data_IF_106225816412
#
_entry.id   IF_106225816412
#
_cell.length_a   1.000
_cell.length_b   1.000
_cell.length_c   1.000
_cell.angle_alpha   90.00
_cell.angle_beta   90.00
_cell.angle_gamma   90.00
#
_symmetry.space_group_name_H-M   'P 1'
#
loop_
_entity.id
_entity.type
_entity.pdbx_description
1 polymer ?
#
# COMPACT_ATOMS: atom_id res chain seq x y z
N UNK A 1 13.47 -7.07 -5.44
CA UNK A 1 11.65 -6.71 -6.06
C UNK A 1 11.21 -8.45 -6.13
N UNK A 2 11.60 -8.93 -7.31
CA UNK A 2 11.01 -10.25 -7.56
C UNK A 2 10.99 -11.31 -6.85
N UNK A 3 11.67 -11.68 -6.19
CA UNK A 3 12.11 -12.45 -4.89
C UNK A 3 10.42 -12.36 -4.14
N UNK A 4 10.64 -11.12 -3.71
CA UNK A 4 9.46 -10.48 -2.51
C UNK A 4 8.20 -10.93 -3.05
N UNK A 5 7.65 -10.35 -4.25
CA UNK A 5 6.89 -10.77 -5.14
C UNK A 5 6.37 -11.98 -5.49
N UNK A 6 7.03 -12.99 -5.64
CA UNK A 6 6.62 -14.22 -5.58
C UNK A 6 6.45 -15.16 -4.51
N UNK A 7 7.13 -14.84 -3.34
CA UNK A 7 6.96 -14.99 -1.85
C UNK A 7 5.50 -14.74 -1.37
N UNK A 8 4.84 -13.56 -1.87
CA UNK A 8 3.67 -13.07 -1.85
C UNK A 8 2.37 -13.44 -2.60
N UNK A 9 3.50 -13.66 -3.78
CA UNK A 9 1.97 -14.71 -4.96
C UNK A 9 1.57 -15.83 -4.16
N UNK A 10 2.25 -16.66 -4.10
CA UNK A 10 2.30 -18.51 -3.46
C UNK A 10 1.83 -17.50 -1.86
N UNK A 11 1.78 -17.03 -1.17
CA UNK A 11 0.48 -16.79 -0.31
C UNK A 11 -0.65 -16.66 -0.68
N UNK A 12 -0.83 -15.52 -2.02
CA UNK A 12 -2.29 -14.74 -2.04
C UNK A 12 -3.29 -16.07 -2.95
N UNK A 13 -2.48 -16.86 -3.93
CA UNK A 13 -2.61 -17.40 -4.53
C UNK A 13 -3.29 -18.76 -3.65
N UNK A 14 -2.01 -19.36 -3.01
CA UNK A 14 -2.59 -20.33 -2.14
C UNK A 14 -3.61 -19.97 -0.64
N UNK A 15 -3.67 -18.77 -0.77
CA UNK A 15 -4.84 -18.32 0.13
C UNK A 15 -6.11 -18.20 -0.38
N UNK A 16 -6.38 -17.74 -1.70
CA UNK A 16 -7.44 -18.29 -2.51
C UNK A 16 -7.95 -19.23 -3.04
N UNK A 17 -6.86 -20.59 -3.49
CA UNK A 17 -7.23 -21.70 -3.55
C UNK A 17 -8.11 -22.20 -2.53
N UNK A 18 -7.02 -22.43 -1.40
CA UNK A 18 -7.83 -22.84 -0.16
C UNK A 18 -9.42 -22.67 0.49
N UNK A 19 -9.39 -20.92 0.13
CA UNK A 19 -10.68 -20.26 0.96
C UNK A 19 -11.39 -20.72 -0.71
N UNK A 20 -11.42 -20.64 -1.47
CA UNK A 20 -12.58 -21.33 -2.49
C UNK A 20 -12.60 -22.95 -2.43
N UNK A 21 -11.41 -23.44 -2.33
CA UNK A 21 -11.80 -24.81 -1.80
C UNK A 21 -12.50 -25.37 -0.42
N UNK A 22 -12.32 -24.63 0.58
CA UNK A 22 -13.66 -24.48 1.37
C UNK A 22 -15.19 -24.22 1.04
N UNK A 23 -15.29 -23.00 0.69
CA UNK A 23 -16.65 -22.29 -0.29
C UNK A 23 -17.03 -23.73 -0.67
N UNK A 24 -16.64 -24.52 -1.61
CA UNK A 24 -16.85 -25.15 -2.57
C UNK A 24 -17.40 -26.63 -1.99
N UNK A 25 -16.32 -26.77 -0.75
CA UNK A 25 -16.80 -27.94 0.17
C UNK A 25 -18.43 -27.92 0.83
N UNK A 26 -18.33 -26.40 1.50
CA UNK A 26 -19.51 -26.15 2.23
C UNK A 26 -20.50 -26.14 1.03
N UNK A 27 -20.55 -25.69 -0.01
CA UNK A 27 -21.89 -25.95 -1.22
C UNK A 27 -22.29 -27.04 -1.25
N UNK A 28 -21.13 -28.18 -1.55
CA UNK A 28 -21.39 -29.35 -2.01
C UNK A 28 -22.06 -30.13 -0.22
N UNK A 29 -21.36 -29.80 0.55
CA UNK A 29 -22.23 -30.56 1.95
C UNK A 29 -23.47 -30.13 2.13
N UNK A 30 -23.95 -28.32 1.54
CA UNK A 30 -25.40 -28.02 1.45
C UNK A 30 -26.15 -28.37 0.77
N UNK A 31 -25.28 -29.24 -0.29
CA UNK A 31 -26.46 -29.67 -1.61
C UNK A 31 -27.38 -30.90 -1.31
N UNK A 32 -28.56 -31.12 -1.85
CA UNK A 32 -29.58 -32.02 -1.47
C UNK A 32 -28.25 -33.74 -2.13
N UNK A 33 -28.51 -34.92 -1.93
CA UNK A 33 -27.59 -36.06 -2.43
C UNK A 33 -27.63 -35.85 -3.95
N UNK A 34 -28.91 -35.94 -4.37
CA UNK A 34 -28.70 -35.58 -6.03
C UNK A 34 -27.98 -34.62 -6.35
N UNK A 35 -27.83 -33.49 -6.09
CA UNK A 35 -26.60 -33.07 -6.57
C UNK A 35 -25.32 -32.45 -6.31
N UNK A 36 -24.75 -33.49 -5.47
CA UNK A 36 -23.16 -33.69 -4.62
C UNK A 36 -22.38 -33.68 -5.97
N UNK A 37 -21.46 -32.98 -6.25
CA UNK A 37 -21.07 -32.88 -7.55
C UNK A 37 -19.54 -33.26 -6.79
N UNK A 38 -19.01 -33.20 -5.82
CA UNK A 38 -17.49 -33.50 -5.59
C UNK A 38 -17.56 -35.10 -4.88
N UNK A 39 -17.21 -35.86 -6.07
CA UNK A 39 -17.88 -37.31 -6.48
C UNK A 39 -16.26 -37.95 -7.76
N UNK A 40 -15.76 -38.76 -7.66
CA UNK A 40 -15.11 -39.41 -8.64
C UNK A 40 -13.95 -38.61 -8.78
N UNK A 41 -13.65 -38.61 -10.17
CA UNK A 41 -12.43 -38.20 -10.87
C UNK A 41 -12.57 -36.79 -9.97
N UNK A 42 -13.91 -35.60 -10.26
CA UNK A 42 -14.15 -34.54 -9.50
C UNK A 42 -13.41 -34.02 -8.04
N UNK A 43 -13.49 -35.09 -7.48
CA UNK A 43 -13.11 -34.93 -6.18
C UNK A 43 -11.17 -35.05 -5.93
N UNK A 44 -11.07 -36.05 -6.60
CA UNK A 44 -9.45 -36.21 -7.01
C UNK A 44 -8.99 -35.02 -7.64
N UNK A 45 -9.66 -34.24 -8.62
CA UNK A 45 -8.56 -32.96 -9.28
C UNK A 45 -8.86 -31.79 -7.99
N UNK A 46 -9.86 -32.11 -7.34
CA UNK A 46 -10.04 -30.67 -5.94
C UNK A 46 -9.12 -30.59 -5.28
N UNK A 47 -8.94 -32.23 -4.53
CA UNK A 47 -8.07 -32.75 -3.49
C UNK A 47 -6.84 -32.49 -3.42
N UNK A 48 -6.52 -32.93 -5.00
CA UNK A 48 -5.03 -32.69 -5.29
C UNK A 48 -4.58 -31.50 -5.72
N UNK A 49 -5.86 -30.47 -5.83
CA UNK A 49 -5.30 -29.32 -6.07
C UNK A 49 -5.18 -28.01 -4.85
N UNK A 50 -6.04 -28.57 -4.14
CA UNK A 50 -5.72 -27.94 -2.74
C UNK A 50 -4.98 -28.51 -1.98
N UNK A 51 -4.13 -29.61 -2.70
CA UNK A 51 -2.79 -30.07 -1.62
C UNK A 51 -1.61 -29.10 -2.18
N UNK A 52 -1.62 -28.86 -3.42
CA UNK A 52 -0.32 -27.79 -4.36
C UNK A 52 -1.21 -26.13 -3.97
N UNK A 53 -1.76 -25.65 -3.62
CA UNK A 53 -2.74 -24.48 -3.20
C UNK A 53 -1.90 -24.58 -1.58
N UNK A 54 -1.45 -25.72 -1.06
CA UNK A 54 -1.24 -25.65 0.61
C UNK A 54 0.14 -25.32 0.88
N UNK A 55 0.67 -26.30 -0.15
CA UNK A 55 2.14 -26.10 -0.35
C UNK A 55 2.80 -24.84 -1.15
N UNK A 56 1.96 -24.30 -2.18
CA UNK A 56 2.07 -22.84 -2.24
C UNK A 56 2.14 -21.75 -1.31
N UNK A 57 0.78 -21.76 -0.24
CA UNK A 57 0.61 -20.89 0.71
C UNK A 57 1.77 -20.92 2.21
N UNK A 58 2.24 -22.42 2.79
CA UNK A 58 3.10 -22.49 4.07
C UNK A 58 4.08 -22.26 3.15
N UNK A 59 5.21 -22.43 1.73
CA UNK A 59 5.82 -22.22 1.34
C UNK A 59 6.74 -20.58 1.24
N UNK A 60 4.96 -20.07 1.03
CA UNK A 60 5.10 -18.54 0.66
C UNK A 60 5.53 -18.35 2.66
N UNK A 61 4.43 -18.50 3.22
CA UNK A 61 4.38 -18.14 4.74
C UNK A 61 6.14 -18.27 5.38
N UNK A 62 6.36 -19.40 5.47
CA UNK A 62 7.61 -19.76 6.09
C UNK A 62 9.19 -19.16 5.11
N UNK A 63 8.70 -19.10 3.97
CA UNK A 63 10.29 -17.70 3.38
C UNK A 63 9.56 -16.71 3.97
N UNK A 64 8.11 -15.88 4.18
CA UNK A 64 8.27 -14.27 4.88
C UNK A 64 8.40 -14.37 6.10
N UNK A 65 8.57 -15.65 6.78
CA UNK A 65 9.19 -15.73 8.21
C UNK A 65 10.65 -15.69 8.29
N UNK A 66 10.97 -16.25 7.55
CA UNK A 66 12.76 -16.33 7.37
C UNK A 66 13.31 -15.44 6.76
N UNK A 67 12.22 -14.60 5.92
CA UNK A 67 13.08 -12.80 5.78
C UNK A 67 12.54 -12.25 6.45
N UNK A 68 12.14 -12.41 7.84
CA UNK A 68 12.05 -11.36 9.00
C UNK A 68 12.82 -12.00 9.88
N UNK A 69 13.35 -13.17 9.76
CA UNK A 69 14.19 -13.79 10.90
C UNK A 69 15.37 -13.37 10.81
N UNK A 70 16.02 -13.95 9.61
CA UNK A 70 17.29 -13.92 8.97
C UNK A 70 17.81 -12.57 8.01
N UNK A 71 16.50 -12.07 7.69
CA UNK A 71 16.85 -11.65 6.33
C UNK A 71 17.59 -10.04 7.01
N UNK A 72 18.49 -9.86 6.05
CA UNK A 72 19.69 -8.67 6.56
C UNK A 72 18.52 -7.04 5.74
N UNK A 73 17.34 -6.90 5.13
CA UNK A 73 17.24 -6.12 4.82
C UNK A 73 16.70 -4.90 5.54
N UNK A 74 17.53 -3.90 5.50
CA UNK A 74 17.16 -2.67 6.49
C UNK A 74 15.59 -2.37 6.62
N UNK A 75 15.00 -2.05 5.76
CA UNK A 75 13.87 -1.43 5.22
C UNK A 75 12.69 -2.57 5.57
N UNK A 76 13.03 -4.02 5.65
CA UNK A 76 12.48 -4.66 6.64
C UNK A 76 12.47 -4.62 7.77
N UNK A 77 13.79 -5.15 8.71
CA UNK A 77 13.91 -4.79 9.69
C UNK A 77 13.58 -3.80 10.57
N UNK A 78 13.92 -2.61 10.28
CA UNK A 78 12.87 -1.40 10.99
C UNK A 78 11.76 -0.80 11.36
N UNK A 79 10.96 -2.53 10.71
CA UNK A 79 9.54 -1.56 10.39
C UNK A 79 8.90 -3.27 10.96
N UNK A 80 9.41 -4.23 10.95
CA UNK A 80 9.51 -5.36 11.71
C UNK A 80 8.77 -5.30 13.27
N UNK A 81 7.07 -5.47 13.51
CA UNK A 81 6.74 -5.38 14.60
C UNK A 81 6.21 -6.35 15.06
N UNK A 82 5.99 -6.74 16.38
CA UNK A 82 5.70 -8.38 17.13
C UNK A 82 3.89 -8.40 15.94
N UNK A 83 2.74 -7.51 15.73
CA UNK A 83 2.32 -7.84 15.00
C UNK A 83 2.19 -8.64 13.87
N UNK A 84 3.48 -7.98 13.08
CA UNK A 84 3.93 -9.22 12.16
C UNK A 84 4.14 -10.66 12.24
N UNK A 85 4.80 -10.63 13.28
CA UNK A 85 5.05 -12.30 13.27
C UNK A 85 3.80 -12.76 13.78
N UNK A 86 3.24 -12.48 15.27
CA UNK A 86 1.42 -12.82 15.37
C UNK A 86 0.57 -12.93 14.07
N UNK A 87 0.27 -12.13 12.98
CA UNK A 87 0.21 -12.25 11.85
C UNK A 87 0.72 -13.63 10.80
N UNK A 88 1.61 -13.65 11.02
CA UNK A 88 2.37 -14.93 10.29
C UNK A 88 2.17 -16.42 11.01
N UNK A 89 2.47 -16.20 12.06
CA UNK A 89 2.09 -17.59 13.05
C UNK A 89 0.40 -18.04 13.30
N UNK A 90 -0.21 -16.96 12.98
CA UNK A 90 -1.88 -17.21 13.07
C UNK A 90 -1.94 -17.92 11.60
N UNK A 91 -1.70 -17.27 10.51
CA UNK A 91 -1.60 -18.11 9.19
C UNK A 91 -0.61 -19.17 8.96
N UNK A 92 0.21 -19.33 9.36
CA UNK A 92 0.94 -20.98 9.31
C UNK A 92 0.26 -21.82 10.03
N UNK A 93 -0.45 -21.35 11.33
CA UNK A 93 -1.30 -22.35 12.31
C UNK A 93 -2.82 -22.74 11.26
N UNK A 94 -3.44 -21.79 10.93
CA UNK A 94 -4.61 -22.08 9.77
C UNK A 94 -3.96 -23.18 8.90
N UNK A 95 -2.64 -23.06 8.04
CA UNK A 95 -1.95 -23.78 7.59
C UNK A 95 -2.13 -25.17 8.27
N UNK A 96 -1.05 -25.24 9.08
CA UNK A 96 -1.20 -26.45 9.65
C UNK A 96 -2.50 -27.46 10.29
N UNK A 97 -3.20 -26.21 11.00
CA UNK A 97 -4.21 -27.24 10.92
C UNK A 97 -5.42 -27.08 10.43
N UNK A 98 -5.52 -26.77 9.05
CA UNK A 98 -6.29 -27.43 7.95
C UNK A 98 -6.15 -28.43 7.27
N UNK A 99 -4.17 -28.82 7.44
CA UNK A 99 -3.73 -30.45 7.38
C UNK A 99 -4.18 -31.77 8.37
N UNK A 100 -3.87 -30.77 9.33
CA UNK A 100 -4.35 -31.96 10.32
C UNK A 100 -5.56 -32.10 10.60
N UNK A 101 -6.66 -31.09 10.41
CA UNK A 101 -8.21 -31.90 9.74
C UNK A 101 -8.19 -32.42 8.93
N UNK A 102 -7.94 -32.21 8.13
CA UNK A 102 -8.10 -33.15 7.01
C UNK A 102 -7.24 -34.66 7.08
N UNK A 103 -5.97 -34.62 8.08
CA UNK A 103 -5.61 -36.04 7.91
C UNK A 103 -6.44 -37.18 9.36
N UNK A 104 -7.16 -36.21 9.92
CA UNK A 104 -7.97 -37.04 11.09
C UNK A 104 -9.30 -37.51 10.32
N UNK A 105 -9.89 -36.62 9.70
CA UNK A 105 -10.92 -37.15 8.24
C UNK A 105 -10.25 -38.62 7.67
N UNK A 106 -8.98 -38.64 7.00
CA UNK A 106 -8.33 -39.75 6.48
C UNK A 106 -8.54 -40.76 7.21
N UNK A 107 -8.01 -40.61 8.50
CA UNK A 107 -7.35 -41.85 8.83
C UNK A 107 -9.03 -41.88 9.84
N UNK A 108 -10.10 -41.55 9.94
CA UNK A 108 -11.31 -41.49 10.67
C UNK A 108 -11.92 -42.49 9.12
N UNK A 109 -11.74 -42.19 8.21
CA UNK A 109 -11.96 -43.40 6.93
C UNK A 109 -10.97 -44.32 6.58
N UNK A 110 -10.08 -44.62 7.51
CA UNK A 110 -9.21 -45.66 7.48
C UNK A 110 -8.67 -45.99 5.94
N UNK A 111 -8.04 -44.82 5.94
CA UNK A 111 -7.16 -44.30 4.52
C UNK A 111 -7.98 -44.91 3.35
N UNK A 112 -8.84 -44.75 2.64
CA UNK A 112 -9.25 -45.06 1.14
C UNK A 112 -8.44 -45.04 0.13
N UNK A 113 -8.16 -45.78 -1.15
CA UNK A 113 -7.19 -45.43 -1.52
C UNK A 113 -7.35 -44.13 -2.78
N UNK A 114 -8.54 -43.74 -2.75
CA UNK A 114 -9.03 -41.84 -3.66
C UNK A 114 -8.28 -41.19 -2.55
N UNK A 115 -7.75 -41.34 -1.32
CA UNK A 115 -7.43 -39.68 -0.99
C UNK A 115 -5.54 -40.01 -0.82
N UNK A 116 -5.17 -41.47 -1.49
CA UNK A 116 -4.07 -41.08 -1.56
C UNK A 116 -3.47 -39.73 -2.63
N UNK A 117 -4.49 -38.44 -2.98
CA UNK A 117 -4.68 -37.80 -4.37
C UNK A 117 -4.60 -36.68 -3.01
N UNK A 118 -4.59 -36.76 -1.72
CA UNK A 118 -5.00 -35.88 -0.95
C UNK A 118 -3.04 -35.99 -0.10
N UNK A 119 -1.79 -36.18 -0.66
CA UNK A 119 -1.01 -36.61 -0.20
C UNK A 119 -0.15 -36.24 0.72
N UNK A 120 -0.65 -34.91 1.22
CA UNK A 120 0.25 -34.38 2.59
C UNK A 120 -0.84 -35.25 4.11
N UNK A 121 -2.30 -34.57 3.42
CA UNK A 121 -3.12 -35.05 4.47
C UNK A 121 -3.28 -36.65 4.89
N UNK A 122 -2.72 -37.41 3.77
CA UNK A 122 -2.62 -38.86 3.92
C UNK A 122 -1.68 -39.24 4.69
N UNK A 123 -0.09 -38.60 4.16
CA UNK A 123 1.31 -39.05 4.65
C UNK A 123 1.35 -38.32 6.48
N UNK A 124 0.40 -37.24 6.69
CA UNK A 124 0.99 -36.98 8.08
C UNK A 124 -0.23 -38.24 9.17
N UNK A 125 -1.56 -38.15 8.14
CA UNK A 125 -2.48 -39.16 8.92
C UNK A 125 -1.79 -40.40 9.46
N UNK A 126 -1.14 -41.03 8.28
CA UNK A 126 -0.37 -42.69 8.24
C UNK A 126 0.74 -42.11 9.56
N UNK A 127 1.73 -40.89 9.43
CA UNK A 127 2.82 -40.93 10.18
C UNK A 127 2.35 -40.83 11.73
N UNK A 128 1.16 -40.02 12.30
CA UNK A 128 0.66 -40.03 13.61
C UNK A 128 -0.06 -41.13 14.23
N UNK A 129 -0.35 -42.23 13.10
CA UNK A 129 -0.57 -43.39 13.93
C UNK A 129 -2.25 -43.31 14.56
N UNK A 130 -2.79 -42.44 14.65
CA UNK A 130 -4.01 -41.91 15.46
C UNK A 130 -4.41 -42.98 16.22
N UNK A 131 -4.32 -43.11 17.76
CA UNK A 131 -5.28 -44.06 18.30
C UNK A 131 -6.24 -43.86 18.54
N UNK A 132 -6.99 -42.49 18.62
CA UNK A 132 -8.42 -41.96 18.71
C UNK A 132 -8.57 -40.63 17.40
N UNK A 133 -9.01 -41.14 15.68
CA UNK A 133 -9.02 -40.92 15.12
C UNK A 133 -10.25 -39.48 15.36
N UNK A 134 -11.40 -39.86 16.06
CA UNK A 134 -12.56 -38.97 15.73
C UNK A 134 -12.34 -37.99 17.06
N UNK A 135 -12.06 -38.27 17.80
CA UNK A 135 -11.59 -37.12 18.67
C UNK A 135 -10.41 -36.09 18.23
N UNK A 136 -9.36 -36.47 17.85
CA UNK A 136 -8.13 -36.08 16.72
C UNK A 136 -9.21 -35.23 15.80
N UNK A 137 -9.60 -35.74 14.94
CA UNK A 137 -10.65 -34.70 13.65
C UNK A 137 -11.45 -33.82 14.55
N UNK A 138 -11.96 -34.11 15.78
CA UNK A 138 -12.99 -33.11 15.88
C UNK A 138 -12.12 -31.97 16.86
N UNK A 139 -11.14 -32.28 17.19
CA UNK A 139 -10.25 -31.26 18.46
C UNK A 139 -9.88 -30.48 16.79
N UNK A 140 -9.27 -30.50 15.81
CA UNK A 140 -8.27 -30.14 14.84
C UNK A 140 -9.54 -28.99 14.16
N UNK A 141 -10.64 -29.93 13.75
CA UNK A 141 -11.31 -29.07 13.35
C UNK A 141 -12.05 -27.58 13.85
N UNK A 142 -12.38 -28.03 15.29
CA UNK A 142 -12.61 -26.71 16.26
C UNK A 142 -11.36 -25.51 16.22
N UNK A 143 -10.29 -26.46 16.24
CA UNK A 143 -8.79 -25.34 16.19
C UNK A 143 -8.88 -24.53 15.21
N UNK A 144 -8.83 -25.26 13.68
CA UNK A 144 -9.20 -24.43 12.71
C UNK A 144 -10.16 -23.21 12.62
N UNK A 145 -11.41 -23.90 12.52
CA UNK A 145 -12.52 -23.21 12.67
C UNK A 145 -12.21 -21.92 13.65
N UNK A 146 -11.81 -21.94 14.98
CA UNK A 146 -11.54 -20.72 15.79
C UNK A 146 -10.22 -20.18 15.32
N UNK A 147 -9.17 -20.47 14.74
CA UNK A 147 -8.39 -19.82 14.04
C UNK A 147 -8.54 -19.02 13.12
N UNK A 148 -10.04 -19.61 12.00
CA UNK A 148 -10.45 -18.73 10.75
C UNK A 148 -11.13 -17.19 11.40
N UNK A 149 -11.87 -17.38 12.71
CA UNK A 149 -12.96 -16.73 13.24
C UNK A 149 -11.73 -15.68 13.67
N UNK A 150 -10.85 -15.98 14.34
CA UNK A 150 -9.63 -15.22 14.96
C UNK A 150 -8.97 -14.63 13.94
N UNK A 151 -8.74 -14.82 12.50
CA UNK A 151 -8.15 -14.52 11.34
C UNK A 151 -9.46 -13.26 11.12
N UNK A 152 -10.31 -13.50 10.97
CA UNK A 152 -11.41 -12.70 10.14
C UNK A 152 -12.02 -11.26 11.38
N UNK A 153 -11.32 -11.61 12.37
CA UNK A 153 -11.59 -10.58 13.29
C UNK A 153 -9.80 -9.52 13.28
N UNK A 154 -8.89 -10.18 13.28
CA UNK A 154 -7.67 -9.79 13.00
C UNK A 154 -7.62 -9.00 11.65
N UNK A 155 -8.42 -8.79 10.54
CA UNK A 155 -8.16 -8.34 9.33
C UNK A 155 -8.21 -7.04 9.09
N UNK A 156 -9.52 -6.68 10.20
CA UNK A 156 -9.45 -5.19 10.16
C UNK A 156 -8.46 -3.93 11.21
N UNK A 157 -8.32 -4.88 12.61
CA UNK A 157 -7.49 -5.06 13.44
C UNK A 157 -5.86 -4.75 13.04
N UNK A 158 -5.20 -5.35 11.78
CA UNK A 158 -4.08 -5.28 11.96
C UNK A 158 -3.75 -5.27 10.57
N UNK A 159 -2.64 -5.61 9.81
CA UNK A 159 -2.11 -5.32 8.32
C UNK A 159 -2.71 -5.77 7.60
N UNK A 160 -3.55 -7.16 8.19
CA UNK A 160 -3.87 -7.46 7.03
C UNK A 160 -5.37 -6.89 6.19
N UNK A 161 -5.49 -5.86 6.72
CA UNK A 161 -6.54 -4.97 6.40
C UNK A 161 -6.23 -4.54 4.86
N UNK A 162 -4.92 -4.52 4.31
CA UNK A 162 -4.71 -4.44 3.19
C UNK A 162 -5.33 -5.37 2.19
N UNK A 163 -5.83 -6.63 2.31
CA UNK A 163 -6.12 -7.50 1.79
C UNK A 163 -7.59 -7.12 1.44
N UNK A 164 -8.14 -5.69 1.62
CA UNK A 164 -9.08 -5.51 1.03
C UNK A 164 -8.73 -3.55 0.61
N UNK A 165 -7.90 -3.01 1.48
CA UNK A 165 -7.25 -1.77 0.90
C UNK A 165 -7.12 -1.48 -0.23
N UNK A 166 -5.90 -2.44 -0.56
CA UNK A 166 -5.04 -2.09 -1.77
C UNK A 166 -5.52 -2.75 -2.89
N UNK A 167 -6.51 -3.78 -3.45
CA UNK A 167 -7.19 -3.64 -4.15
C UNK A 167 -8.22 -2.57 -4.72
N UNK A 168 -9.15 -2.13 -3.57
CA UNK A 168 -9.75 -0.72 -3.47
C UNK A 168 -8.82 0.52 -3.87
N UNK A 169 -8.10 0.73 -3.35
CA UNK A 169 -7.04 1.72 -3.67
C UNK A 169 -6.53 2.22 -5.35
N UNK A 170 -6.04 0.71 -5.75
CA UNK A 170 -5.87 0.64 -6.61
C UNK A 170 -6.88 0.93 -7.63
N UNK A 171 -8.01 0.46 -7.76
CA UNK A 171 -8.87 0.69 -8.47
C UNK A 171 -9.85 1.91 -8.72
N UNK A 172 -9.75 2.47 -7.54
CA UNK A 172 -10.29 4.34 -7.23
C UNK A 172 -8.96 5.31 -7.76
N UNK A 173 -7.91 4.13 -8.33
CA UNK A 173 -6.49 5.67 -8.43
C UNK A 173 -6.91 6.44 -9.83
N UNK A 174 -6.48 7.55 -10.24
CA UNK A 174 -7.05 8.54 -10.95
C UNK A 174 -5.95 7.70 -11.91
N UNK A 175 -6.64 7.22 -13.19
CA UNK A 175 -6.04 6.43 -14.35
C UNK A 175 -5.77 7.67 -15.64
N UNK A 176 -6.83 8.81 -15.39
CA UNK A 176 -6.96 9.57 -17.03
C UNK A 176 -5.54 10.67 -16.40
N UNK A 177 -4.90 10.97 -15.36
CA UNK A 177 -3.82 11.56 -15.20
C UNK A 177 -2.43 11.01 -15.89
N UNK A 178 -2.19 12.12 -16.69
CA UNK A 178 -0.94 11.73 -17.48
C UNK A 178 0.34 11.57 -16.45
N UNK A 179 1.04 10.63 -16.66
CA UNK A 179 2.26 10.26 -15.89
C UNK A 179 3.24 11.63 -15.68
N UNK A 180 3.61 11.81 -14.50
CA UNK A 180 4.66 12.94 -13.97
C UNK A 180 3.43 14.26 -13.79
N UNK A 181 2.11 14.15 -14.19
CA UNK A 181 1.54 15.07 -14.03
C UNK A 181 1.22 15.21 -12.92
N UNK A 182 1.02 16.26 -12.45
CA UNK A 182 0.56 17.06 -10.86
C UNK A 182 -0.23 17.08 -10.99
N UNK A 183 -1.06 17.11 -9.57
CA UNK A 183 -2.35 16.64 -8.92
C UNK A 183 -3.49 18.56 -9.71
N UNK A 184 -4.10 18.59 -10.30
CA UNK A 184 -4.69 20.10 -11.00
C UNK A 184 -5.36 20.56 -9.38
N UNK A 185 -5.14 21.70 -9.46
CA UNK A 185 -5.49 22.75 -7.61
C UNK A 185 -6.69 23.86 -8.23
N UNK A 186 -6.97 24.02 -9.24
CA UNK A 186 -8.33 24.80 -9.77
C UNK A 186 -7.19 26.52 -9.80
N UNK A 187 -8.23 27.15 -9.71
CA UNK A 187 -7.81 28.80 -9.89
C UNK A 187 -8.02 29.11 -8.18
N UNK A 188 -7.04 29.57 -8.00
CA UNK A 188 -7.20 30.06 -6.70
C UNK A 188 -8.07 31.28 -6.33
N UNK A 189 -8.26 31.74 -7.23
CA UNK A 189 -8.60 33.48 -7.33
C UNK A 189 -10.48 33.13 -7.50
N UNK A 190 -11.00 31.67 -7.71
CA UNK A 190 -11.78 31.54 -7.96
C UNK A 190 -12.44 30.12 -7.03
N UNK A 191 -11.62 30.06 -5.86
CA UNK A 191 -12.12 29.41 -5.02
C UNK A 191 -12.72 29.55 -4.09
N UNK A 192 -13.76 29.10 -3.43
CA UNK A 192 -14.56 29.75 -2.44
C UNK A 192 -14.26 29.80 -1.12
N UNK A 193 -12.88 29.17 -0.42
CA UNK A 193 -12.34 29.42 0.26
C UNK A 193 -11.05 29.47 0.45
N UNK A 194 -10.85 30.51 0.07
CA UNK A 194 -9.25 31.09 0.47
C UNK A 194 -8.81 31.09 1.79
N UNK A 195 -9.43 30.67 2.46
CA UNK A 195 -8.37 30.62 4.00
C UNK A 195 -8.10 29.46 4.49
N UNK A 196 -8.22 28.42 3.68
CA UNK A 196 -7.51 27.04 4.08
C UNK A 196 -7.21 26.31 3.00
N UNK A 197 -6.02 26.73 2.03
CA UNK A 197 -5.17 26.22 1.26
C UNK A 197 -4.28 25.14 1.39
N UNK A 198 -4.30 23.93 1.43
CA UNK A 198 -3.32 23.06 1.32
C UNK A 198 -3.92 22.36 2.52
N UNK A 199 -3.32 21.27 2.81
CA UNK A 199 -3.43 20.33 3.96
C UNK A 199 -2.85 20.50 5.11
N UNK A 200 -3.59 20.90 6.24
CA UNK A 200 -2.51 21.01 7.66
C UNK A 200 -3.27 20.20 8.86
N UNK A 201 -4.16 19.95 8.70
CA UNK A 201 -4.69 18.66 9.49
C UNK A 201 -5.70 17.48 8.40
N UNK A 202 -6.34 16.49 9.68
CA UNK A 202 -6.65 15.06 8.89
C UNK A 202 -7.80 15.78 7.66
N UNK A 203 -8.75 16.85 7.98
CA UNK A 203 -10.02 16.37 7.39
C UNK A 203 -9.66 17.35 6.14
N UNK A 204 -8.46 18.26 5.90
CA UNK A 204 -8.13 18.96 4.76
C UNK A 204 -7.64 17.94 3.39
N UNK A 205 -7.49 16.16 3.75
CA UNK A 205 -7.35 15.29 2.90
C UNK A 205 -8.78 15.02 2.54
N UNK A 206 -8.76 14.09 0.74
CA UNK A 206 -9.49 14.23 0.19
C UNK A 206 -9.71 12.48 1.01
N UNK A 207 -10.70 12.26 1.11
CA UNK A 207 -10.70 10.84 1.42
C UNK A 207 -10.34 9.49 0.45
N UNK A 208 -9.68 9.70 -0.52
CA UNK A 208 -8.55 8.81 -1.60
C UNK A 208 -7.25 8.93 -0.95
N UNK A 209 -6.83 10.24 -0.43
CA UNK A 209 -5.32 10.19 0.28
C UNK A 209 -5.94 9.63 1.73
N UNK A 210 -6.67 9.67 2.35
CA UNK A 210 -6.86 8.42 3.28
C UNK A 210 -6.80 7.64 3.48
N UNK A 211 -7.65 6.64 2.33
CA UNK A 211 -7.89 5.31 1.69
C UNK A 211 -6.18 5.09 1.82
N UNK A 212 -5.10 5.62 0.65
CA UNK A 212 -3.75 5.76 0.57
C UNK A 212 -3.24 5.26 1.77
N UNK A 213 -3.30 5.94 2.99
CA UNK A 213 -2.65 5.62 4.29
C UNK A 213 -2.74 4.10 4.76
N UNK A 214 -4.21 3.13 4.64
CA UNK A 214 -4.72 2.38 4.83
C UNK A 214 -4.26 1.22 3.87
N UNK A 215 -3.98 1.11 2.94
CA UNK A 215 -3.49 0.72 1.69
C UNK A 215 -2.07 0.37 1.57
N UNK A 216 -1.28 1.83 2.62
CA UNK A 216 0.27 1.10 2.35
C UNK A 216 0.64 0.22 3.38
N UNK A 217 1.42 -1.14 2.71
CA UNK A 217 1.49 -2.25 3.41
C UNK A 217 2.98 -2.35 4.17
N UNK A 218 3.44 -0.90 4.17
CA UNK A 218 5.22 -0.48 4.69
C UNK A 218 6.33 -1.50 3.88
N UNK A 219 6.19 -1.37 2.55
CA UNK A 219 7.48 -2.04 1.89
C UNK A 219 8.42 -1.90 2.01
N UNK A 220 8.42 -0.78 1.66
CA UNK A 220 10.01 0.87 1.89
C UNK A 220 10.49 0.78 0.43
N UNK A 221 9.70 0.59 -0.67
CA UNK A 221 10.12 0.55 -1.77
C UNK A 221 10.28 1.63 -2.17
N UNK A 222 9.22 3.14 -1.98
CA UNK A 222 9.40 4.52 -2.46
C UNK A 222 10.35 4.88 -1.47
N UNK A 223 10.83 4.26 -0.32
CA UNK A 223 12.14 5.15 0.74
C UNK A 223 13.69 4.78 -0.59
N UNK A 224 13.33 3.74 -1.14
CA UNK A 224 14.93 2.95 -2.20
C UNK A 224 14.68 3.84 -3.13
N UNK A 225 13.79 4.24 -3.79
CA UNK A 225 14.00 5.02 -5.15
C UNK A 225 14.37 6.38 -4.94
N UNK A 226 13.97 6.96 -4.00
CA UNK A 226 13.98 8.08 -3.28
C UNK A 226 14.93 9.04 -3.59
N UNK A 227 15.52 10.15 -4.45
CA UNK A 227 16.76 10.46 -4.22
C UNK A 227 17.10 11.47 -3.37
N UNK A 228 16.13 11.85 -2.56
CA UNK A 228 16.48 12.75 -1.35
C UNK A 228 16.56 11.81 -0.30
N UNK A 229 16.27 10.70 0.00
CA UNK A 229 16.45 9.64 0.99
C UNK A 229 17.82 9.74 0.42
N UNK A 230 18.48 8.80 -0.68
CA UNK A 230 19.07 8.54 -1.18
C UNK A 230 20.36 8.98 -0.74
N UNK A 231 20.55 10.07 -0.99
CA UNK A 231 21.17 11.53 -0.52
C UNK A 231 21.62 11.84 1.02
N UNK A 232 20.92 11.37 1.91
CA UNK A 232 20.73 11.42 3.40
C UNK A 232 20.29 12.73 3.68
N UNK A 233 19.45 13.16 3.04
CA UNK A 233 18.38 14.15 3.15
C UNK A 233 17.03 13.58 4.25
N UNK A 234 16.65 14.48 5.22
CA UNK A 234 15.78 14.08 6.40
C UNK A 234 14.11 13.25 5.48
N UNK A 235 14.20 13.53 4.62
CA UNK A 235 12.72 12.79 3.57
C UNK A 235 12.87 11.27 3.70
N UNK A 236 11.69 10.48 4.07
CA UNK A 236 11.50 8.93 3.97
C UNK A 236 10.02 9.31 3.30
N UNK A 237 9.72 8.92 2.21
CA UNK A 237 8.62 9.23 1.01
C UNK A 237 7.09 8.11 2.47
N UNK A 238 7.78 6.98 2.89
CA UNK A 238 7.05 5.96 3.45
C UNK A 238 6.93 6.38 5.03
N UNK A 239 7.96 7.72 5.66
CA UNK A 239 7.73 7.79 6.86
C UNK A 239 6.82 8.30 6.80
N UNK A 240 6.30 9.79 5.23
CA UNK A 240 5.34 10.89 5.47
C UNK A 240 4.02 10.00 5.79
N UNK A 241 3.65 8.89 4.83
CA UNK A 241 2.64 7.97 4.83
C UNK A 241 2.24 7.50 5.91
N UNK A 242 3.19 7.44 6.86
CA UNK A 242 3.17 6.18 8.22
C UNK A 242 2.93 7.47 9.15
N UNK A 243 3.75 8.73 9.36
CA UNK A 243 2.80 9.96 10.14
C UNK A 243 1.86 10.20 10.11
N UNK A 244 1.33 10.61 8.79
CA UNK A 244 0.19 11.23 7.99
C UNK A 244 -1.59 9.91 8.50
N UNK A 245 -1.10 8.83 8.74
CA UNK A 245 -1.61 7.68 9.19
C UNK A 245 -1.31 7.38 10.99
N UNK A 246 -0.79 7.89 11.33
CA UNK A 246 -1.00 7.82 12.80
C UNK A 246 -1.52 9.09 13.10
N UNK A 247 -1.51 10.17 13.11
CA UNK A 247 -2.21 11.37 13.18
C UNK A 247 -4.00 11.00 12.74
N UNK A 248 -4.31 10.34 11.63
CA UNK A 248 -5.48 9.69 11.52
C UNK A 248 -6.12 8.87 12.76
N UNK A 249 -4.86 7.78 12.86
CA UNK A 249 -5.58 6.56 13.88
C UNK A 249 -5.93 7.27 15.30
N UNK A 250 -4.95 8.66 15.27
CA UNK A 250 -5.34 9.67 16.77
C UNK A 250 -6.37 10.08 16.86
N UNK A 251 -6.89 10.99 15.42
CA UNK A 251 -7.85 12.07 15.50
C UNK A 251 -8.68 11.57 15.66
N UNK A 252 -9.74 11.64 16.59
CA UNK A 252 -11.26 11.28 17.33
C UNK A 252 -11.21 10.28 18.08
N UNK A 253 -9.94 9.72 18.46
CA UNK A 253 -9.75 8.77 19.99
C UNK A 253 -10.08 10.06 21.15
N UNK A 254 -11.46 9.39 22.21
CA UNK A 254 -11.22 10.31 23.08
C UNK A 254 -9.72 10.21 24.15
N UNK A 255 -9.20 11.49 24.27
CA UNK A 255 -7.74 11.32 25.42
C UNK A 255 -8.08 10.50 26.66
N UNK A 256 -6.99 9.70 26.19
CA UNK A 256 -6.48 8.56 27.11
C UNK A 256 -5.69 9.35 28.38
N UNK A 257 -5.82 9.65 29.46
CA UNK A 257 -4.94 9.91 30.27
C UNK A 257 -3.46 9.07 30.29
N UNK A 258 -2.41 9.88 30.12
CA UNK A 258 -0.86 9.22 30.20
C UNK A 258 -0.58 8.60 31.16
N UNK A 259 -1.31 7.59 31.73
CA UNK A 259 -0.95 6.58 32.92
C UNK A 259 -0.26 5.46 32.30
N UNK A 260 -0.28 5.06 30.72
CA UNK A 260 0.19 3.52 29.99
C UNK A 260 1.80 3.86 28.88
N UNK A 261 2.60 3.77 29.96
CA UNK A 261 3.97 3.70 29.64
C UNK A 261 4.45 3.06 28.21
N UNK A 262 4.15 3.60 27.11
CA UNK A 262 4.73 3.42 25.96
C UNK A 262 6.02 4.77 25.89
N UNK A 263 6.97 3.78 25.50
CA UNK A 263 8.50 5.34 25.27
C UNK A 263 7.79 5.57 23.84
N UNK A 264 7.27 6.63 23.76
CA UNK A 264 6.66 7.36 21.94
C UNK A 264 6.56 8.73 22.38
N UNK A 265 6.65 9.53 21.60
CA UNK A 265 6.64 10.95 21.75
C UNK A 265 4.95 11.20 21.98
N UNK A 266 4.81 12.52 23.16
CA UNK A 266 3.64 12.55 23.91
C UNK A 266 2.39 12.72 22.77
N UNK A 267 1.52 11.88 23.18
CA UNK A 267 0.25 11.69 22.42
C UNK A 267 -0.38 13.04 22.29
N UNK A 268 -0.32 13.47 21.55
CA UNK A 268 -0.73 15.15 20.80
C UNK A 268 -2.00 14.85 20.56
N UNK A 269 -3.50 15.24 20.83
CA UNK A 269 -4.71 15.49 20.65
C UNK A 269 -5.50 15.81 19.63
N UNK A 270 -4.07 16.32 18.68
CA UNK A 270 -3.79 17.55 17.53
C UNK A 270 -4.16 16.38 15.81
N UNK A 271 -5.19 16.70 15.35
CA UNK A 271 -5.31 16.80 13.91
C UNK A 271 -4.18 17.10 13.07
N UNK A 272 -3.31 17.87 13.36
CA UNK A 272 -2.74 18.85 13.01
C UNK A 272 -1.16 17.43 12.17
N UNK A 273 -1.29 17.35 10.85
CA UNK A 273 0.22 16.67 10.95
C UNK A 273 1.63 17.32 10.97
N UNK A 274 1.85 18.40 11.07
CA UNK A 274 3.03 19.18 10.92
C UNK A 274 3.34 19.13 12.51
N UNK A 275 2.59 18.55 13.17
CA UNK A 275 3.22 18.01 14.70
C UNK A 275 4.28 16.69 14.60
N UNK A 276 3.98 15.79 13.41
CA UNK A 276 5.04 14.35 13.17
C UNK A 276 6.03 15.37 11.83
N UNK A 277 5.31 15.99 11.08
CA UNK A 277 6.22 16.15 9.66
C UNK A 277 6.55 17.31 9.43
N UNK A 278 8.34 17.58 9.87
CA UNK A 278 8.66 18.83 9.55
C UNK A 278 8.51 19.11 8.11
N UNK A 279 8.62 20.74 8.14
CA UNK A 279 8.99 21.36 7.23
C UNK A 279 10.21 21.45 6.41
N UNK A 280 11.13 20.90 7.33
CA UNK A 280 12.33 20.43 6.73
C UNK A 280 12.09 19.17 5.32
N UNK A 281 11.25 17.62 6.50
CA UNK A 281 11.24 16.66 5.40
C UNK A 281 10.37 17.32 3.94
N UNK A 282 9.78 17.91 4.26
CA UNK A 282 8.45 18.20 2.96
C UNK A 282 9.66 18.97 2.08
N UNK A 283 10.32 19.87 2.34
CA UNK A 283 10.81 21.33 1.42
C UNK A 283 12.40 20.09 0.28
N UNK A 284 12.76 18.57 1.35
CA UNK A 284 13.38 18.01 0.81
C UNK A 284 13.21 17.25 -0.12
N UNK A 285 11.55 16.98 -0.73
CA UNK A 285 11.47 16.80 -1.83
C UNK A 285 11.82 16.74 -3.27
N UNK A 286 12.11 16.46 -3.93
CA UNK A 286 12.65 16.81 -5.53
C UNK A 286 11.46 17.21 -6.41
N UNK A 287 10.04 16.67 -5.83
CA UNK A 287 8.56 16.47 -6.47
C UNK A 287 8.75 15.47 -7.64
N UNK A 288 9.41 14.69 -7.69
CA UNK A 288 9.88 13.73 -9.14
C UNK A 288 9.39 12.62 -9.38
N UNK A 289 8.22 12.50 -8.81
CA UNK A 289 7.32 10.83 -8.68
C UNK A 289 7.64 9.75 -8.80
N UNK A 290 9.03 9.52 -8.02
CA UNK A 290 9.83 8.46 -8.32
C UNK A 290 8.83 7.45 -7.12
N UNK A 291 8.43 7.55 -5.89
CA UNK A 291 7.66 6.89 -4.87
C UNK A 291 6.32 6.63 -5.34
N UNK A 292 5.70 7.51 -6.19
CA UNK A 292 4.41 7.23 -6.73
C UNK A 292 4.35 6.21 -7.78
N UNK A 293 5.44 5.97 -8.93
CA UNK A 293 5.41 5.22 -9.86
C UNK A 293 5.83 3.74 -9.56
N UNK A 294 6.68 3.49 -8.27
CA UNK A 294 7.22 2.40 -7.60
C UNK A 294 6.30 1.90 -6.69
N UNK A 295 5.51 2.66 -5.89
CA UNK A 295 4.28 1.90 -5.20
C UNK A 295 3.02 1.02 -5.74
N UNK A 296 3.50 -0.35 -5.29
CA UNK A 296 2.81 -1.65 -5.79
C UNK A 296 0.96 -1.39 -5.28
N UNK A 297 0.66 -0.65 -4.78
CA UNK A 297 -0.92 -0.38 -4.73
C UNK A 297 -1.15 1.26 -4.67
N UNK A 298 -0.69 1.76 -5.78
CA UNK A 298 -0.80 3.38 -6.49
C UNK A 298 -1.01 4.23 -5.34
N UNK A 299 0.07 3.75 -4.21
CA UNK A 299 -0.41 5.51 -3.48
C UNK A 299 -0.05 6.61 -3.94
N UNK A 300 -0.78 7.97 -3.47
CA UNK A 300 -0.12 9.16 -4.34
C UNK A 300 0.79 10.04 -3.01
N UNK A 301 1.64 9.64 -3.09
CA UNK A 301 2.47 9.84 -1.77
C UNK A 301 3.08 11.66 -2.35
N UNK A 302 3.52 11.98 -3.81
CA UNK A 302 3.80 13.23 -4.24
C UNK A 302 2.83 14.13 -3.85
N UNK A 303 1.28 13.96 -3.93
CA UNK A 303 0.35 14.31 -3.85
C UNK A 303 -0.13 15.37 -2.56
N UNK A 304 0.21 14.67 -1.32
CA UNK A 304 0.15 14.86 -0.02
C UNK A 304 1.16 15.61 0.22
N UNK A 305 2.20 15.13 -0.21
CA UNK A 305 3.23 16.62 0.56
C UNK A 305 3.16 17.87 -0.26
N UNK A 306 2.80 17.79 -1.73
CA UNK A 306 2.43 19.15 -2.48
C UNK A 306 1.10 19.79 -1.44
N UNK A 307 0.27 19.40 -1.16
CA UNK A 307 -1.10 19.80 -0.08
C UNK A 307 -0.25 20.23 0.88
N UNK A 308 0.11 19.61 1.50
CA UNK A 308 1.03 20.39 2.89
C UNK A 308 2.03 21.48 2.43
N UNK A 309 3.03 21.19 1.65
CA UNK A 309 3.43 22.38 1.23
C UNK A 309 3.22 23.60 0.83
N UNK A 310 1.78 23.46 0.50
CA UNK A 310 0.87 24.73 -0.28
C UNK A 310 0.45 25.21 0.99
N UNK A 311 -0.20 24.62 1.94
CA UNK A 311 -0.60 24.93 3.29
C UNK A 311 0.90 25.90 3.78
N UNK A 312 2.26 25.42 4.09
CA UNK A 312 3.04 25.89 4.25
C UNK A 312 3.49 27.17 4.33
N UNK A 313 3.71 26.98 2.74
CA UNK A 313 3.90 28.46 1.56
C UNK A 313 2.97 29.63 1.62
N UNK A 314 1.54 29.02 1.27
CA UNK A 314 0.34 30.17 1.46
C UNK A 314 -0.56 30.56 2.88
N UNK A 315 -0.19 30.49 3.61
CA UNK A 315 -1.17 29.84 5.44
C UNK A 315 0.04 30.18 6.41
N UNK A 316 0.98 29.76 6.30
CA UNK A 316 2.26 29.97 6.97
C UNK A 316 3.33 30.65 6.62
N UNK A 317 3.51 31.23 5.45
CA UNK A 317 4.77 31.67 4.84
C UNK A 317 6.15 31.10 4.96
N UNK A 318 6.01 29.76 5.48
CA UNK A 318 7.36 28.65 5.75
C UNK A 318 8.09 28.20 4.50
N UNK A 319 8.77 28.19 3.92
CA UNK A 319 9.50 28.13 3.12
C UNK A 319 10.62 28.17 2.62
N UNK A 320 11.95 27.36 2.37
CA UNK A 320 13.39 28.13 2.15
C UNK A 320 13.65 29.12 1.48
N UNK A 321 14.22 30.35 2.62
CA UNK A 321 14.78 31.28 2.00
C UNK A 321 15.11 31.68 0.65
N UNK A 322 15.82 31.12 -0.07
CA UNK A 322 16.03 30.89 -1.57
C UNK A 322 14.78 30.75 -2.38
N UNK A 323 13.83 30.47 -1.78
CA UNK A 323 12.71 30.50 -2.58
C UNK A 323 11.65 31.71 -2.41
N UNK A 324 11.73 32.33 -1.52
CA UNK A 324 11.64 33.64 -1.22
C UNK A 324 11.91 34.79 -2.05
N UNK A 325 13.26 34.38 -2.74
CA UNK A 325 14.22 35.45 -3.73
C UNK A 325 13.46 35.26 -4.98
N UNK A 326 12.56 33.75 -5.27
CA UNK A 326 12.89 33.76 -6.53
C UNK A 326 11.76 33.64 -6.54
N UNK A 327 10.32 33.96 -5.58
CA UNK A 327 9.34 34.38 -5.83
C UNK A 327 8.58 36.07 -6.01
N UNK A 328 9.84 36.54 -5.37
CA UNK A 328 9.99 38.26 -5.74
C UNK A 328 10.73 38.51 -7.61
N UNK A 329 11.52 37.18 -7.66
CA UNK A 329 11.95 37.86 -8.72
C UNK A 329 11.05 37.44 -9.55
N UNK A 330 9.89 36.37 -9.75
CA UNK A 330 8.86 35.70 -10.29
C UNK A 330 8.26 36.60 -10.78
N UNK A 331 7.22 37.54 -9.61
CA UNK A 331 6.98 38.85 -9.42
C UNK A 331 7.54 39.98 -10.16
N UNK A 332 8.23 40.12 -9.89
CA UNK A 332 8.95 41.98 -10.00
C UNK A 332 9.44 41.74 -12.16
N UNK A 333 10.53 40.63 -11.95
CA UNK A 333 10.81 40.04 -13.54
C UNK A 333 10.31 38.81 -14.26
N UNK A 334 9.32 38.31 -13.82
CA UNK A 334 8.50 37.40 -14.94
C UNK A 334 9.38 35.98 -14.67
N UNK A 335 10.60 36.39 -14.57
CA UNK A 335 11.66 34.81 -14.02
C UNK A 335 12.27 34.43 -12.54
N UNK A 336 12.63 33.84 -12.49
CA UNK A 336 13.24 32.91 -10.78
C UNK A 336 14.49 33.68 -11.01
N UNK A 337 15.21 34.16 -11.33
CA UNK A 337 16.54 34.67 -11.61
C UNK A 337 16.57 36.48 -10.73
N UNK A 338 15.13 37.00 -11.38
CA UNK A 338 15.58 38.45 -11.30
C UNK A 338 16.66 39.00 -12.94
N UNK A 339 16.02 38.36 -14.07
CA UNK A 339 16.80 38.64 -15.23
C UNK A 339 16.46 39.85 -15.92
N UNK A 340 16.54 40.66 -16.53
CA UNK A 340 15.96 41.51 -17.48
C UNK A 340 15.56 40.80 -18.38
N UNK A 341 13.96 41.39 -18.49
CA UNK A 341 13.44 40.73 -19.79
C UNK A 341 14.37 41.00 -21.22
N UNK A 342 15.07 42.25 -21.52
CA UNK A 342 15.46 42.56 -22.35
C UNK A 342 16.82 41.73 -22.86
N UNK A 343 16.85 40.42 -21.41
CA UNK A 343 18.15 39.75 -21.38
C UNK A 343 18.18 38.37 -22.67
N UNK A 344 16.60 38.42 -22.27
CA UNK A 344 15.97 36.88 -22.54
C UNK A 344 16.67 36.22 -24.02
N UNK A 345 16.72 37.41 -25.16
CA UNK A 345 17.37 37.00 -26.14
C UNK A 345 18.39 36.16 -26.49
N UNK A 346 19.82 37.61 -25.78
CA UNK A 346 21.07 37.14 -25.77
C UNK A 346 21.65 36.44 -26.70
N UNK A 347 20.98 35.23 -25.79
CA UNK A 347 21.79 33.57 -25.90
C UNK A 347 21.73 33.36 -27.74
N UNK A 348 20.87 34.06 -28.44
CA UNK A 348 20.74 34.06 -29.80
C UNK A 348 21.42 34.89 -30.53
N UNK A 349 22.52 35.62 -30.40
CA UNK A 349 22.78 37.13 -31.13
C UNK A 349 23.94 36.28 -32.08
N UNK A 350 24.16 35.49 -31.65
CA UNK A 350 25.36 34.31 -32.50
C UNK A 350 24.80 33.55 -33.10
N UNK A 351 23.43 33.39 -33.32
CA UNK A 351 22.88 32.47 -33.82
C UNK A 351 21.56 33.49 -35.35
N UNK A 352 21.79 32.87 -36.34
CA UNK A 352 20.86 33.75 -37.35
C UNK A 352 19.31 32.68 -37.12
N UNK A 353 18.96 33.38 -36.50
CA UNK A 353 17.51 32.83 -35.67
C UNK A 353 16.83 34.18 -35.46
N UNK A 354 15.70 34.05 -36.48
CA UNK A 354 14.45 34.88 -36.52
C UNK A 354 13.65 34.85 -35.51
N UNK A 355 13.61 36.04 -34.47
CA UNK A 355 12.50 36.29 -33.08
C UNK A 355 11.28 35.82 -33.49
N UNK A 356 10.44 34.75 -33.59
CA UNK A 356 9.05 35.04 -33.54
C UNK A 356 8.21 36.31 -32.72
N UNK A 357 7.88 37.31 -33.60
CA UNK A 357 6.90 38.09 -32.47
C UNK A 357 5.52 37.91 -32.17
N UNK A 358 5.81 37.79 -30.53
CA UNK A 358 4.37 36.86 -29.75
C UNK A 358 2.99 37.41 -30.15
N UNK A 359 3.43 38.56 -31.08
CA UNK A 359 1.72 39.18 -31.11
C UNK A 359 0.90 39.06 -32.49
N UNK A 360 1.96 37.80 -33.02
CA UNK A 360 1.29 37.62 -34.34
C UNK A 360 0.91 36.05 -34.28
N UNK A 361 1.53 35.25 -33.17
CA UNK A 361 1.35 34.14 -33.30
C UNK A 361 0.18 33.95 -32.13
N UNK A 362 -0.12 34.87 -30.70
CA UNK A 362 -1.47 34.46 -30.30
C UNK A 362 -2.62 35.12 -31.08
N UNK A 363 -2.56 36.41 -32.01
CA UNK A 363 -3.86 35.99 -32.96
C UNK A 363 -4.32 35.16 -34.06
N UNK A 364 -3.25 34.62 -34.48
CA UNK A 364 -3.33 32.93 -35.31
C UNK A 364 -3.36 31.76 -34.78
N UNK A 365 -3.44 31.64 -33.47
CA UNK A 365 -3.88 30.40 -32.71
C UNK A 365 -5.74 30.59 -31.73
N UNK A 366 -7.00 30.75 -32.97
CA UNK A 366 -7.90 30.50 -32.41
C UNK A 366 -8.02 29.60 -31.13
N UNK A 367 -8.26 29.57 -29.76
CA UNK A 367 -9.12 28.58 -28.94
C UNK A 367 -7.30 26.93 -29.14
N UNK A 368 -6.12 27.17 -28.36
CA UNK A 368 -6.16 26.16 -28.25
C UNK A 368 -6.26 24.64 -28.99
N UNK A 369 -5.51 24.55 -30.49
CA UNK A 369 -5.45 23.56 -31.35
C UNK A 369 -4.27 22.83 -30.70
N UNK A 370 -4.22 21.52 -30.33
CA UNK A 370 -3.41 20.42 -30.31
C UNK A 370 -1.67 21.12 -31.29
N UNK A 371 -1.79 21.83 -32.70
CA UNK A 371 -0.75 22.22 -33.43
C UNK A 371 0.20 23.31 -32.70
N UNK A 372 -0.42 24.21 -31.53
CA UNK A 372 0.53 25.23 -30.77
C UNK A 372 0.89 24.40 -29.65
N UNK A 373 1.10 23.32 -29.25
CA UNK A 373 2.01 22.76 -28.16
C UNK A 373 2.60 22.42 -29.11
N UNK A 374 3.48 21.81 -30.39
CA UNK A 374 4.41 21.72 -30.96
C UNK A 374 5.20 23.00 -30.87
N UNK A 375 4.71 23.80 -30.93
CA UNK A 375 6.12 24.90 -31.19
C UNK A 375 6.07 25.38 -29.78
N UNK A 376 6.03 24.54 -28.20
CA UNK A 376 6.62 25.41 -27.00
C UNK A 376 6.01 26.64 -26.12
N UNK A 377 4.88 27.05 -26.76
CA UNK A 377 4.38 28.08 -26.37
C UNK A 377 3.26 27.76 -25.43
#
# INVERSE_FOLDING_TARGET
FKAAGLMHSLIYIGFLGLFAGTVTLEIHHLMPPSLKFLQGTTYIVYSFTLELATIAYLTGLFWALARRLIGTEYRIKTKTTIDDYLTLSLLIFIGISGITTEAGRIALENFPDYEKWSFIGYAVGDFLNLSNPELFHRISWVLHVVSFFVFLIAIPLSKLRHIFTSPINMFMSPKERPKGAMKFIGNLLEADDIDNVGTEIIDHFTWKQLMDLDACTVCGRCTSVCPANQTGKSLDPREIILKVGQVMSESGQPAVPATVSTPGPLRVNSDNVFERITSEELWACTSCKACDEICPVNIEILDKILDMRRHLALMESDFPAELGKAYVAMENSSNPWGASQNDRLKWTEDLDLKPIAIADTIRSCPALPTECIEYGI
#
